data_IF_839729615294
#
_entry.id   IF_839729615294
#
_cell.length_a   1.000
_cell.length_b   1.000
_cell.length_c   1.000
_cell.angle_alpha   90.00
_cell.angle_beta   90.00
_cell.angle_gamma   90.00
#
_symmetry.space_group_name_H-M   'P 1'
#
loop_
_entity.id
_entity.type
_entity.pdbx_description
1 polymer ?
#
# COMPACT_ATOMS: atom_id res chain seq x y z
N UNK A 1 -2.99 -35.75 -3.25
CA UNK A 1 -4.18 -35.04 -3.81
C UNK A 1 -4.35 -33.98 -3.56
N UNK A 2 -3.40 -32.86 -4.12
CA UNK A 2 -3.58 -31.53 -3.79
C UNK A 2 -4.77 -30.84 -4.69
N UNK A 3 -6.21 -30.67 -3.76
CA UNK A 3 -6.94 -30.39 -3.42
C UNK A 3 -7.37 -29.38 -2.36
N UNK A 4 -6.42 -28.28 -2.16
CA UNK A 4 -6.55 -27.47 -1.27
C UNK A 4 -8.15 -26.47 -1.55
N UNK A 5 -8.73 -26.50 -0.58
CA UNK A 5 -10.12 -25.85 -0.74
C UNK A 5 -9.73 -24.24 -0.44
N UNK A 6 -9.22 -24.04 0.06
CA UNK A 6 -8.70 -22.46 0.24
C UNK A 6 -8.29 -21.47 -1.11
N UNK A 7 -8.65 -22.12 -2.35
CA UNK A 7 -8.66 -21.10 -3.62
C UNK A 7 -9.54 -20.41 -3.51
N UNK A 8 -9.36 -19.01 -3.23
CA UNK A 8 -10.93 -18.03 -3.01
C UNK A 8 -11.15 -17.60 -4.29
N UNK A 9 -12.42 -18.39 -4.53
CA UNK A 9 -13.21 -18.37 -5.67
C UNK A 9 -13.35 -16.10 -6.34
N UNK A 10 -13.25 -15.68 -5.43
CA UNK A 10 -13.17 -13.80 -5.09
C UNK A 10 -12.07 -13.44 -5.89
N UNK A 11 -10.83 -14.09 -6.20
CA UNK A 11 -9.33 -13.67 -6.15
C UNK A 11 -9.39 -13.99 -7.65
N UNK A 12 -8.53 -13.10 -8.45
CA UNK A 12 -8.15 -13.63 -10.01
C UNK A 12 -6.51 -13.07 -10.12
N UNK A 13 -5.56 -13.61 -10.98
CA UNK A 13 -4.71 -13.29 -11.21
C UNK A 13 -4.46 -12.49 -12.42
N UNK A 14 -3.46 -11.52 -12.63
CA UNK A 14 -3.83 -10.82 -14.10
C UNK A 14 -2.63 -10.14 -14.00
N UNK A 15 -2.01 -9.92 -15.58
CA UNK A 15 -0.90 -8.87 -16.07
C UNK A 15 -1.12 -8.10 -16.37
N UNK A 16 -2.61 -7.62 -16.56
CA UNK A 16 -2.39 -6.23 -17.50
C UNK A 16 -3.82 -5.33 -17.17
N UNK A 17 -3.48 -3.99 -17.14
CA UNK A 17 -4.87 -3.31 -16.94
C UNK A 17 -6.06 -3.81 -17.79
N UNK A 18 -6.24 -4.10 -18.53
CA UNK A 18 -7.21 -4.76 -19.37
C UNK A 18 -7.81 -5.44 -18.56
N UNK A 19 -7.53 -6.69 -18.39
CA UNK A 19 -8.07 -7.65 -17.49
C UNK A 19 -8.09 -7.62 -15.87
N UNK A 20 -7.73 -6.31 -15.46
CA UNK A 20 -7.79 -5.66 -13.97
C UNK A 20 -9.74 -5.00 -14.42
N UNK A 21 -9.68 -4.44 -15.22
CA UNK A 21 -11.11 -3.85 -15.49
C UNK A 21 -12.10 -5.11 -15.86
N UNK A 22 -11.64 -5.86 -16.64
CA UNK A 22 -12.60 -7.18 -16.83
C UNK A 22 -13.13 -7.98 -15.49
N UNK A 23 -11.82 -8.73 -14.99
CA UNK A 23 -12.10 -8.90 -13.60
C UNK A 23 -12.99 -8.34 -12.39
N UNK A 24 -12.40 -6.82 -12.09
CA UNK A 24 -13.67 -5.81 -11.21
C UNK A 24 -15.11 -5.80 -11.75
N UNK A 25 -15.26 -5.86 -13.42
CA UNK A 25 -16.76 -5.83 -14.16
C UNK A 25 -17.84 -7.50 -13.56
N UNK A 26 -16.96 -8.03 -13.53
CA UNK A 26 -17.34 -9.87 -12.65
C UNK A 26 -16.97 -9.85 -11.44
N UNK A 27 -16.92 -8.26 -10.78
CA UNK A 27 -17.22 -8.45 -9.11
C UNK A 27 -16.24 -9.64 -8.39
N UNK A 28 -15.15 -9.25 -9.24
CA UNK A 28 -13.97 -10.34 -8.58
C UNK A 28 -13.01 -9.38 -8.17
N UNK A 29 -11.60 -9.59 -7.32
CA UNK A 29 -10.79 -9.05 -7.04
C UNK A 29 -9.49 -9.21 -7.89
N UNK A 30 -9.01 -8.40 -8.69
CA UNK A 30 -7.63 -8.87 -9.08
C UNK A 30 -6.33 -8.41 -8.48
N UNK A 31 -5.45 -9.43 -8.62
CA UNK A 31 -4.08 -9.67 -8.25
C UNK A 31 -3.16 -9.59 -9.28
N UNK A 32 -2.67 -8.33 -9.29
CA UNK A 32 -1.24 -7.47 -10.29
C UNK A 32 -0.55 -8.62 -10.28
N UNK A 33 0.02 -9.39 -11.18
CA UNK A 33 1.58 -9.79 -11.35
C UNK A 33 2.42 -8.88 -12.18
N UNK A 34 2.99 -7.75 -11.72
CA UNK A 34 3.14 -6.92 -12.47
C UNK A 34 4.37 -7.03 -13.33
N UNK A 35 5.18 -8.21 -13.22
CA UNK A 35 6.81 -8.34 -13.52
C UNK A 35 6.67 -7.93 -15.36
N UNK A 36 5.68 -8.59 -16.19
CA UNK A 36 5.58 -8.15 -17.35
C UNK A 36 5.03 -6.94 -17.46
N UNK A 37 3.99 -5.55 -16.87
CA UNK A 37 3.91 -4.71 -16.85
C UNK A 37 5.17 -3.77 -16.98
N UNK A 38 5.49 -4.20 -16.02
CA UNK A 38 7.25 -3.02 -15.11
C UNK A 38 8.37 -3.36 -15.91
N UNK A 39 8.04 -4.26 -17.14
CA UNK A 39 9.58 -4.71 -18.00
C UNK A 39 9.11 -3.66 -19.53
N UNK A 40 7.72 -3.96 -19.53
CA UNK A 40 7.31 -3.04 -21.17
C UNK A 40 7.11 -1.72 -21.00
N UNK A 41 6.94 -1.39 -19.90
CA UNK A 41 7.02 0.09 -19.79
C UNK A 41 8.22 0.95 -18.76
N UNK A 42 9.15 0.14 -18.49
CA UNK A 42 9.99 0.46 -17.47
C UNK A 42 10.35 1.69 -16.59
N UNK A 43 8.97 1.91 -15.76
CA UNK A 43 8.69 2.81 -14.80
C UNK A 43 9.52 3.16 -13.89
N UNK A 44 10.77 2.69 -13.27
CA UNK A 44 11.46 2.57 -11.93
C UNK A 44 13.12 2.74 -12.56
N UNK A 45 13.54 3.27 -12.02
CA UNK A 45 15.03 3.61 -11.58
C UNK A 45 15.45 2.22 -10.93
N UNK A 46 16.77 1.76 -11.60
CA UNK A 46 16.74 0.29 -11.08
C UNK A 46 18.05 0.46 -10.17
N UNK A 47 17.37 0.74 -9.01
CA UNK A 47 18.23 1.20 -7.50
C UNK A 47 17.07 -0.03 -6.35
N UNK A 48 18.58 -0.43 -5.67
CA UNK A 48 17.65 -1.01 -4.59
C UNK A 48 16.92 -0.03 -3.29
N UNK A 49 16.73 0.76 -3.46
CA UNK A 49 15.75 1.84 -2.61
C UNK A 49 14.19 1.59 -2.69
N UNK A 50 14.16 1.38 -4.05
CA UNK A 50 12.66 1.25 -4.76
C UNK A 50 12.23 -0.34 -4.59
N UNK A 51 11.10 -0.13 -3.52
CA UNK A 51 10.88 -1.64 -2.99
C UNK A 51 8.99 -2.43 -3.31
N UNK A 52 8.50 -2.85 -2.83
CA UNK A 52 7.08 -3.56 -3.22
C UNK A 52 6.27 -2.63 -2.91
N UNK A 53 6.72 -1.45 -1.75
CA UNK A 53 5.89 -0.68 -1.44
C UNK A 53 5.81 0.71 -2.18
N UNK A 54 7.08 1.04 -2.58
CA UNK A 54 6.98 2.07 -3.74
C UNK A 54 6.25 2.22 -5.00
N UNK A 55 6.64 0.61 -5.47
CA UNK A 55 6.03 0.11 -6.32
C UNK A 55 4.42 0.07 -6.50
N UNK A 56 3.39 -0.12 -4.89
CA UNK A 56 2.46 -0.52 -4.99
C UNK A 56 1.90 0.87 -5.07
N UNK A 57 2.49 1.98 -4.30
CA UNK A 57 1.68 3.49 -4.44
C UNK A 57 1.79 3.62 -5.87
N UNK A 58 3.04 3.82 -6.19
CA UNK A 58 3.02 3.60 -8.04
C UNK A 58 1.44 3.41 -9.22
N UNK A 59 1.34 2.42 -8.64
CA UNK A 59 0.29 1.19 -9.21
C UNK A 59 -1.18 1.81 -9.12
N UNK A 60 -1.48 2.07 -7.76
CA UNK A 60 -1.91 3.45 -6.93
C UNK A 60 -2.36 4.65 -7.95
N UNK A 61 -1.23 5.27 -8.31
CA UNK A 61 -1.45 6.43 -8.71
C UNK A 61 -1.91 6.46 -10.10
N UNK A 62 -1.22 5.23 -11.03
CA UNK A 62 -1.15 4.93 -12.32
C UNK A 62 -3.29 4.75 -12.70
N UNK A 63 -3.39 4.02 -11.64
CA UNK A 63 -5.29 3.56 -11.67
C UNK A 63 -6.40 4.26 -10.98
N UNK A 64 -5.70 5.58 -10.51
CA UNK A 64 -6.17 6.41 -9.74
C UNK A 64 -7.22 5.95 -8.56
N UNK A 65 -6.40 4.72 -7.79
CA UNK A 65 -6.71 4.85 -6.46
C UNK A 65 -7.44 5.89 -5.71
N UNK A 66 -8.23 5.49 -5.23
CA UNK A 66 -9.19 6.61 -4.08
C UNK A 66 -8.72 6.38 -2.64
N UNK A 67 -7.90 5.39 -2.63
CA UNK A 67 -7.39 4.78 -1.10
C UNK A 67 -6.38 3.80 -1.26
N UNK A 68 -5.12 3.92 -0.62
CA UNK A 68 -4.21 2.56 -1.17
C UNK A 68 -3.48 2.47 0.60
N UNK A 69 -3.07 0.93 0.46
CA UNK A 69 -3.22 0.22 2.14
C UNK A 69 -2.29 -0.29 1.49
N UNK A 70 -1.12 0.10 2.46
CA UNK A 70 0.10 -1.12 2.92
C UNK A 70 0.15 -1.80 4.05
N UNK A 71 0.22 -3.35 3.10
CA UNK A 71 0.23 -3.70 5.13
C UNK A 71 1.47 -4.69 5.29
N UNK A 72 2.09 -4.26 6.54
CA UNK A 72 3.36 -4.52 7.39
C UNK A 72 2.92 -5.62 8.42
N UNK A 73 3.98 -5.93 8.94
CA UNK A 73 4.09 -6.70 10.10
C UNK A 73 3.62 -5.59 11.14
N UNK A 74 3.75 -4.45 11.19
CA UNK A 74 3.65 -3.57 12.45
C UNK A 74 2.32 -2.78 12.06
N UNK A 75 2.34 -2.59 13.48
CA UNK A 75 1.05 -1.50 13.98
C UNK A 75 0.47 -0.02 13.00
N UNK A 76 2.32 0.35 12.25
CA UNK A 76 2.06 1.48 11.67
C UNK A 76 3.46 1.62 11.57
N UNK A 77 3.56 3.53 11.53
CA UNK A 77 5.11 4.08 11.90
C UNK A 77 5.07 4.65 13.51
N UNK A 78 6.52 4.14 14.10
CA UNK A 78 6.72 4.78 14.69
C UNK A 78 7.92 5.84 14.82
N UNK A 79 8.29 6.76 15.23
CA UNK A 79 9.08 7.31 15.89
C UNK A 79 10.36 6.90 16.37
N UNK A 80 11.88 7.16 16.02
CA UNK A 80 13.12 6.68 16.18
C UNK A 80 13.11 5.53 16.19
N UNK A 81 12.52 4.63 15.32
CA UNK A 81 12.38 3.32 15.24
C UNK A 81 12.21 2.47 15.84
N UNK A 82 11.46 2.85 17.22
CA UNK A 82 10.72 2.37 18.62
C UNK A 82 9.80 1.56 18.22
N UNK A 83 9.90 0.40 17.17
CA UNK A 83 8.30 -0.47 16.98
C UNK A 83 7.93 -0.77 17.99
N UNK A 84 6.61 -0.71 18.34
CA UNK A 84 5.85 -1.62 19.46
C UNK A 84 5.74 -0.61 20.80
N UNK A 85 6.36 0.59 20.72
CA UNK A 85 6.11 1.64 21.63
C UNK A 85 5.11 2.64 21.30
N UNK A 86 4.21 2.73 22.39
CA UNK A 86 3.06 3.22 22.31
C UNK A 86 3.24 4.69 22.31
N UNK A 87 3.94 5.18 23.07
CA UNK A 87 5.17 6.58 23.32
C UNK A 87 5.17 7.16 21.74
N UNK A 88 5.52 6.10 20.56
CA UNK A 88 6.18 6.66 19.75
C UNK A 88 5.58 6.28 18.24
N UNK A 89 3.91 5.47 18.07
CA UNK A 89 3.36 5.64 17.76
C UNK A 89 2.68 6.73 17.17
N UNK A 90 2.80 6.49 15.68
CA UNK A 90 1.97 7.75 15.13
C UNK A 90 0.69 7.30 14.26
N UNK A 91 -0.28 7.62 14.49
CA UNK A 91 -1.20 7.32 14.47
C UNK A 91 -1.90 8.25 12.90
N UNK A 92 -1.28 9.43 12.76
CA UNK A 92 -1.44 10.36 11.50
C UNK A 92 0.35 10.66 11.49
N UNK A 93 0.69 10.94 10.27
CA UNK A 93 1.65 11.73 9.84
C UNK A 93 1.41 11.73 8.35
N UNK A 94 2.31 13.12 8.13
CA UNK A 94 2.29 13.68 6.64
C UNK A 94 3.40 13.08 5.80
N UNK A 95 3.35 12.49 4.36
CA UNK A 95 4.21 11.84 3.57
C UNK A 95 5.47 13.18 3.95
N UNK A 96 5.48 14.42 3.66
CA UNK A 96 6.78 15.08 3.77
C UNK A 96 7.40 15.01 5.62
N UNK A 97 6.96 14.66 6.48
CA UNK A 97 7.55 14.43 7.67
C UNK A 97 7.93 12.66 7.47
N UNK A 98 7.25 11.93 7.12
CA UNK A 98 7.70 10.60 7.07
C UNK A 98 9.01 10.85 6.08
N UNK A 99 8.82 11.17 4.92
CA UNK A 99 10.64 11.30 4.13
C UNK A 99 11.44 11.87 5.02
N UNK A 100 11.52 12.72 6.01
CA UNK A 100 12.48 12.96 6.93
C UNK A 100 13.10 11.86 7.53
N UNK A 101 11.93 10.82 8.62
CA UNK A 101 12.36 9.82 9.25
C UNK A 101 13.17 8.55 8.35
N UNK A 102 13.70 8.52 7.16
CA UNK A 102 13.84 7.64 6.69
C UNK A 102 13.17 6.45 6.58
N UNK A 103 14.09 5.53 6.24
CA UNK A 103 13.47 3.98 6.58
C UNK A 103 12.35 3.84 7.62
N UNK A 104 11.05 3.62 7.43
CA UNK A 104 10.28 3.03 8.40
C UNK A 104 9.90 2.14 8.35
N UNK A 105 8.25 1.85 8.44
CA UNK A 105 7.49 0.80 7.92
C UNK A 105 7.45 0.50 6.79
N UNK A 106 7.51 1.75 5.66
CA UNK A 106 7.86 1.18 4.29
C UNK A 106 9.30 1.64 3.78
N UNK A 107 9.97 1.95 2.48
CA UNK A 107 10.68 1.95 1.88
C UNK A 107 10.86 3.69 1.65
N UNK A 108 11.91 4.33 1.50
CA UNK A 108 12.28 5.80 1.70
C UNK A 108 11.80 6.42 0.46
N UNK A 109 11.63 5.64 -0.49
CA UNK A 109 11.17 5.89 -1.66
C UNK A 109 9.74 6.45 -1.65
N UNK A 110 8.31 5.41 -0.90
CA UNK A 110 7.10 5.31 -0.76
C UNK A 110 7.00 7.04 -0.30
N UNK A 111 7.29 7.67 0.87
CA UNK A 111 6.82 9.10 1.09
C UNK A 111 7.11 10.17 -0.01
N UNK A 112 8.08 9.74 -0.54
CA UNK A 112 8.70 11.11 -1.84
C UNK A 112 7.62 11.00 -2.78
N UNK A 113 7.03 9.88 -2.95
CA UNK A 113 6.32 9.42 -4.28
C UNK A 113 4.89 10.05 -3.70
N UNK A 114 4.56 9.90 -2.48
CA UNK A 114 3.01 10.14 -1.94
C UNK A 114 3.33 11.45 -1.85
N UNK A 115 4.26 12.72 -1.29
CA UNK A 115 4.35 13.42 -1.83
C UNK A 115 4.09 14.68 -3.43
N UNK A 116 4.84 14.49 -3.59
CA UNK A 116 4.92 14.13 -5.37
C UNK A 116 3.58 14.38 -5.94
N UNK A 117 2.63 13.16 -5.38
CA UNK A 117 1.47 12.71 -6.27
C UNK A 117 0.37 13.35 -5.74
N UNK A 118 0.93 14.06 -4.60
CA UNK A 118 -0.51 14.23 -3.15
C UNK A 118 -1.64 13.11 -3.05
N UNK A 119 -1.00 11.72 -2.72
CA UNK A 119 -1.50 9.98 -2.48
C UNK A 119 -1.55 10.21 -1.08
N UNK A 120 -2.85 9.85 -0.80
CA UNK A 120 -3.12 9.32 1.03
C UNK A 120 -3.01 8.34 1.17
N UNK A 121 -2.34 7.27 2.24
CA UNK A 121 -2.00 5.96 1.96
C UNK A 121 -2.10 5.72 3.87
N UNK A 122 -2.94 4.28 3.79
CA UNK A 122 -2.74 3.88 4.87
C UNK A 122 -1.75 3.00 5.57
N UNK A 123 -1.15 2.91 6.38
CA UNK A 123 -0.13 1.64 6.77
C UNK A 123 -0.62 1.17 7.85
N UNK A 124 -1.01 -0.56 7.81
CA UNK A 124 -1.56 -0.84 8.29
C UNK A 124 -0.68 -2.11 9.04
N UNK A 125 -1.28 -3.62 9.61
CA UNK A 125 -0.50 -4.36 10.20
C UNK A 125 -1.36 -5.85 9.59
N UNK A 126 -0.82 -6.21 8.66
CA UNK A 126 -1.31 -7.63 7.76
C UNK A 126 -1.89 -8.98 8.63
N UNK A 127 -1.50 -8.40 9.85
CA UNK A 127 -1.81 -9.88 10.59
C UNK A 127 -3.27 -9.57 11.23
N UNK A 128 -3.99 -8.50 10.82
CA UNK A 128 -5.21 -7.96 11.60
C UNK A 128 -6.01 -7.82 10.51
N UNK A 129 -6.70 -8.74 9.83
CA UNK A 129 -7.66 -8.81 8.37
C UNK A 129 -8.74 -7.53 9.04
N UNK A 130 -9.21 -7.80 10.02
CA UNK A 130 -10.62 -6.45 10.84
C UNK A 130 -10.32 -5.39 10.58
N UNK A 131 -8.98 -4.77 10.65
CA UNK A 131 -8.43 -3.52 10.77
C UNK A 131 -9.01 -3.17 8.72
N UNK A 132 -8.79 -3.94 7.98
CA UNK A 132 -8.87 -3.77 6.52
C UNK A 132 -10.81 -3.72 6.43
N UNK A 133 -11.03 -4.38 7.03
CA UNK A 133 -13.14 -4.29 6.83
C UNK A 133 -13.38 -3.26 7.70
N UNK A 134 -12.78 -2.78 8.86
CA UNK A 134 -13.18 -1.39 9.89
C UNK A 134 -13.35 -0.20 8.68
N UNK A 135 -11.54 -0.02 7.93
CA UNK A 135 -11.64 0.73 7.28
C UNK A 135 -12.50 0.88 6.07
N UNK A 136 -12.47 -0.21 5.05
CA UNK A 136 -13.12 -0.04 3.79
C UNK A 136 -14.71 -0.42 4.05
N UNK A 137 -15.50 -0.99 5.03
CA UNK A 137 -16.79 -1.53 4.85
C UNK A 137 -17.24 -0.74 6.16
N UNK A 138 -16.96 -0.39 7.27
CA UNK A 138 -17.28 0.51 8.59
C UNK A 138 -17.68 1.64 8.45
N UNK A 139 -16.32 2.15 7.77
CA UNK A 139 -15.87 3.59 7.47
C UNK A 139 -15.04 4.10 8.97
N UNK A 140 -14.41 3.08 9.94
CA UNK A 140 -14.22 3.44 11.16
C UNK A 140 -12.28 3.49 10.52
N UNK A 141 -11.67 4.37 11.48
CA UNK A 141 -10.69 4.19 11.41
C UNK A 141 -9.90 3.36 12.48
N UNK A 142 -9.04 2.66 11.59
CA UNK A 142 -8.29 1.20 12.17
C UNK A 142 -7.43 1.62 13.07
N UNK A 143 -6.60 0.71 13.93
CA UNK A 143 -5.57 0.78 14.90
C UNK A 143 -4.26 0.58 13.17
N UNK A 144 -3.61 1.58 12.91
CA UNK A 144 -2.88 2.07 11.89
C UNK A 144 -2.08 3.67 12.11
N UNK A 145 -1.31 3.56 10.67
CA UNK A 145 -1.24 4.73 10.86
C UNK A 145 -1.96 5.62 9.18
N UNK A 146 -2.48 6.86 9.22
CA UNK A 146 -2.80 7.68 7.98
C UNK A 146 -1.45 8.22 7.70
N UNK A 147 -1.54 8.16 6.59
CA UNK A 147 -0.32 9.22 5.57
C UNK A 147 -0.34 10.04 4.74
N UNK A 148 -0.96 11.03 5.24
CA UNK A 148 -1.58 12.44 3.63
C UNK A 148 -0.62 12.72 3.42
N UNK A 149 -1.06 12.73 2.02
CA UNK A 149 0.06 13.13 0.89
C UNK A 149 -0.35 14.29 0.47
N UNK A 150 1.01 14.92 -0.41
CA UNK A 150 0.98 16.30 -0.81
C UNK A 150 1.92 16.82 0.33
N UNK A 151 2.33 18.56 -0.60
CA UNK A 151 2.75 19.27 0.82
C UNK A 151 2.13 19.91 2.00
N UNK A 152 2.60 20.71 2.85
CA UNK A 152 1.91 20.95 4.02
C UNK A 152 1.70 22.46 3.31
N UNK A 153 0.28 22.27 3.59
CA UNK A 153 -0.38 23.94 3.10
C UNK A 153 -0.22 25.04 4.24
#
# INVERSE_FOLDING_TARGET
>A
MISDPCFSNSLRAIETLEEMRHTLDEGLVPVLLPSRLIFDIDPFERTWEITSDAMAVWFAWLVRCNLTLILTNVDGVYRDGKVDSEAHFLPEVTASELAQMGHTAVDACTPAFLVEHGLDCWILNGKYPDRITQLLVDGIKPVGTFVKGGQDG
#
